data_IF_973671450582
#
_entry.id   IF_973671450582
#
_cell.length_a   1.000
_cell.length_b   1.000
_cell.length_c   1.000
_cell.angle_alpha   90.00
_cell.angle_beta   90.00
_cell.angle_gamma   90.00
#
_symmetry.space_group_name_H-M   'P 1'
#
loop_
_entity.id
_entity.type
_entity.pdbx_description
1 polymer ?
#
# COMPACT_ATOMS: atom_id res chain seq x y z
N UNK A 1 -36.38 -13.70 -102.75
CA UNK A 1 -35.15 -12.69 -102.27
C UNK A 1 -35.88 -11.89 -101.24
N UNK A 2 -35.79 -12.79 -100.30
CA UNK A 2 -34.76 -12.64 -99.10
C UNK A 2 -33.95 -11.61 -98.59
N UNK A 3 -34.27 -11.00 -97.74
CA UNK A 3 -33.12 -10.39 -96.54
C UNK A 3 -34.41 -9.33 -95.60
N UNK A 4 -34.22 -9.43 -94.77
CA UNK A 4 -33.08 -9.97 -93.19
C UNK A 4 -33.26 -8.95 -92.34
N UNK A 5 -33.60 -9.81 -91.09
CA UNK A 5 -33.53 -9.51 -89.60
C UNK A 5 -32.63 -8.15 -89.38
N UNK A 6 -32.90 -7.74 -88.18
CA UNK A 6 -31.78 -7.12 -87.10
C UNK A 6 -33.43 -6.69 -86.18
N UNK A 7 -33.92 -6.81 -85.40
CA UNK A 7 -34.86 -6.70 -84.19
C UNK A 7 -33.76 -7.03 -83.02
N UNK A 8 -33.38 -6.12 -82.36
CA UNK A 8 -32.63 -5.63 -81.40
C UNK A 8 -33.21 -5.33 -80.33
N UNK A 9 -33.77 -6.37 -79.24
CA UNK A 9 -34.13 -6.23 -77.99
C UNK A 9 -33.30 -5.49 -76.71
N UNK A 10 -34.12 -4.31 -76.34
CA UNK A 10 -33.33 -3.33 -75.69
C UNK A 10 -33.61 -4.28 -73.98
N UNK A 11 -32.71 -4.71 -73.86
CA UNK A 11 -33.08 -5.97 -72.48
C UNK A 11 -33.17 -5.23 -70.83
N UNK A 12 -34.86 -5.13 -70.17
CA UNK A 12 -34.36 -5.39 -69.45
C UNK A 12 -33.90 -6.03 -68.35
N UNK A 13 -32.92 -6.03 -68.24
CA UNK A 13 -31.96 -7.38 -67.62
C UNK A 13 -30.32 -6.41 -66.73
N UNK A 14 -30.81 -5.35 -66.32
CA UNK A 14 -29.73 -5.19 -64.82
C UNK A 14 -30.05 -5.38 -63.69
N UNK A 15 -30.10 -6.76 -63.89
CA UNK A 15 -29.39 -8.10 -62.86
C UNK A 15 -28.16 -7.11 -61.99
N UNK A 16 -28.84 -6.91 -61.44
CA UNK A 16 -27.72 -6.29 -60.01
C UNK A 16 -27.20 -8.25 -59.76
N UNK A 17 -26.12 -8.18 -59.98
CA UNK A 17 -25.47 -9.77 -59.36
C UNK A 17 -26.09 -9.76 -58.00
N UNK A 18 -26.74 -11.31 -57.60
CA UNK A 18 -26.86 -11.67 -56.27
C UNK A 18 -25.55 -11.94 -55.24
N UNK A 19 -24.59 -11.97 -55.59
CA UNK A 19 -23.01 -12.03 -54.67
C UNK A 19 -22.92 -10.70 -54.34
N UNK A 20 -23.18 -9.73 -54.71
CA UNK A 20 -22.24 -8.46 -54.51
C UNK A 20 -23.21 -8.27 -52.69
N UNK A 21 -24.49 -8.73 -52.98
CA UNK A 21 -25.30 -8.41 -51.60
C UNK A 21 -24.78 -9.35 -50.63
N UNK A 22 -24.70 -10.46 -51.17
CA UNK A 22 -24.42 -11.72 -49.92
C UNK A 22 -23.15 -11.03 -49.20
N UNK A 23 -21.92 -10.76 -49.59
CA UNK A 23 -20.80 -10.50 -49.65
C UNK A 23 -20.88 -8.93 -48.14
N UNK A 24 -21.80 -8.00 -48.92
CA UNK A 24 -22.03 -6.75 -47.89
C UNK A 24 -22.64 -7.22 -46.93
N UNK A 25 -23.78 -8.01 -46.85
CA UNK A 25 -24.67 -8.64 -45.82
C UNK A 25 -23.87 -9.17 -44.62
N UNK A 26 -22.41 -10.62 -45.00
CA UNK A 26 -21.92 -11.22 -44.87
C UNK A 26 -20.62 -10.13 -43.84
N UNK A 27 -20.41 -9.20 -44.49
CA UNK A 27 -19.09 -8.33 -43.94
C UNK A 27 -19.92 -7.48 -42.86
N UNK A 28 -21.41 -6.73 -42.67
CA UNK A 28 -22.42 -6.12 -41.76
C UNK A 28 -22.84 -7.32 -40.46
N UNK A 29 -22.94 -8.07 -40.85
CA UNK A 29 -23.04 -9.47 -39.50
C UNK A 29 -21.73 -9.41 -39.16
N UNK A 30 -20.44 -9.47 -39.32
CA UNK A 30 -19.43 -9.97 -38.44
C UNK A 30 -18.65 -8.37 -38.12
N UNK A 31 -18.77 -7.23 -38.74
CA UNK A 31 -18.94 -6.10 -37.78
C UNK A 31 -19.96 -6.10 -36.73
N UNK A 32 -21.41 -6.30 -36.90
CA UNK A 32 -21.98 -6.28 -35.74
C UNK A 32 -21.73 -7.31 -34.49
N UNK A 33 -21.45 -8.37 -35.46
CA UNK A 33 -20.46 -9.29 -34.47
C UNK A 33 -19.35 -9.23 -33.66
N UNK A 34 -18.73 -8.53 -33.90
CA UNK A 34 -17.31 -7.56 -33.36
C UNK A 34 -18.19 -6.62 -32.33
N UNK A 35 -18.90 -5.71 -32.91
CA UNK A 35 -19.45 -4.77 -31.99
C UNK A 35 -20.53 -5.28 -30.69
N UNK A 36 -21.02 -6.10 -31.04
CA UNK A 36 -21.11 -6.91 -29.58
C UNK A 36 -20.47 -7.38 -28.64
N UNK A 37 -19.29 -7.86 -28.97
CA UNK A 37 -18.55 -8.31 -28.21
C UNK A 37 -17.81 -7.65 -27.59
N UNK A 38 -17.60 -6.35 -28.29
CA UNK A 38 -16.49 -4.75 -27.67
C UNK A 38 -17.45 -4.47 -26.76
N UNK A 39 -19.01 -4.19 -26.82
CA UNK A 39 -19.34 -3.71 -25.82
C UNK A 39 -19.94 -4.82 -24.41
N UNK A 40 -20.11 -6.20 -24.50
CA UNK A 40 -20.11 -7.16 -23.68
C UNK A 40 -18.47 -6.89 -23.01
N UNK A 41 -17.47 -6.73 -23.12
CA UNK A 41 -15.97 -6.71 -22.77
C UNK A 41 -15.91 -5.93 -21.89
N UNK A 42 -16.27 -4.23 -22.03
CA UNK A 42 -16.43 -3.36 -21.24
C UNK A 42 -17.68 -3.52 -20.55
N UNK A 43 -18.86 -4.38 -20.39
CA UNK A 43 -19.57 -4.42 -19.33
C UNK A 43 -18.79 -5.53 -18.28
N UNK A 44 -18.13 -6.06 -18.40
CA UNK A 44 -17.23 -7.77 -17.50
C UNK A 44 -16.53 -6.72 -17.05
N UNK A 45 -15.96 -5.80 -17.99
CA UNK A 45 -14.46 -4.70 -17.05
C UNK A 45 -15.48 -3.72 -16.52
N UNK A 46 -16.47 -3.04 -16.12
CA UNK A 46 -17.15 -1.94 -15.25
C UNK A 46 -17.80 -2.81 -14.26
N UNK A 47 -17.49 -3.96 -14.41
CA UNK A 47 -17.95 -5.29 -12.87
C UNK A 47 -17.04 -5.11 -12.63
N UNK A 48 -15.83 -5.60 -13.11
CA UNK A 48 -14.65 -5.79 -12.43
C UNK A 48 -13.96 -4.54 -11.88
N UNK A 49 -14.37 -3.68 -12.50
CA UNK A 49 -14.10 -1.86 -11.31
C UNK A 49 -14.55 -1.77 -10.32
N UNK A 50 -16.17 -2.05 -10.25
CA UNK A 50 -16.76 -2.24 -9.31
C UNK A 50 -16.69 -3.31 -8.23
N UNK A 51 -16.03 -4.43 -8.65
CA UNK A 51 -15.27 -5.69 -7.29
C UNK A 51 -14.57 -4.70 -6.98
N UNK A 52 -13.47 -4.44 -8.15
CA UNK A 52 -12.20 -3.70 -7.44
C UNK A 52 -12.56 -2.92 -6.37
N UNK A 53 -12.96 -1.46 -6.51
CA UNK A 53 -13.55 -0.89 -5.68
C UNK A 53 -14.24 -1.25 -4.24
N UNK A 54 -15.00 -2.45 -4.31
CA UNK A 54 -15.38 -3.26 -3.15
C UNK A 54 -14.41 -3.87 -2.50
N UNK A 55 -13.66 -4.20 -2.81
CA UNK A 55 -11.94 -4.91 -2.52
C UNK A 55 -11.40 -4.34 -1.81
N UNK A 56 -10.70 -2.93 -2.49
CA UNK A 56 -9.85 -1.65 -2.17
C UNK A 56 -10.80 -1.23 -0.67
N UNK A 57 -11.34 -0.93 -0.58
CA UNK A 57 -12.97 -0.75 0.69
C UNK A 57 -12.50 -1.41 2.10
N UNK A 58 -12.72 -2.51 1.56
CA UNK A 58 -12.72 -3.62 2.44
C UNK A 58 -10.78 -4.00 2.86
N UNK A 59 -10.18 -3.86 2.22
CA UNK A 59 -8.33 -3.81 2.06
C UNK A 59 -8.60 -2.29 3.48
N UNK A 60 -8.78 -1.41 2.48
CA UNK A 60 -8.95 0.25 3.67
C UNK A 60 -9.01 -0.01 5.02
N UNK A 61 -10.72 -0.40 5.08
CA UNK A 61 -10.70 -0.84 6.77
C UNK A 61 -10.03 -2.02 7.42
N UNK A 62 -9.66 -2.76 7.07
CA UNK A 62 -8.88 -4.19 7.41
C UNK A 62 -7.76 -3.22 7.72
N UNK A 63 -7.01 -2.82 7.13
CA UNK A 63 -6.01 -1.62 7.20
C UNK A 63 -6.24 -0.47 8.40
N UNK A 64 -6.93 0.06 8.73
CA UNK A 64 -7.66 1.14 9.65
C UNK A 64 -7.36 0.27 10.75
N UNK A 65 -8.01 -1.30 11.11
CA UNK A 65 -8.27 -1.92 11.88
C UNK A 65 -6.83 -2.27 12.61
N UNK A 66 -5.71 -2.74 11.39
CA UNK A 66 -4.74 -3.20 11.54
C UNK A 66 -3.87 -2.00 12.63
N UNK A 67 -3.81 -0.80 12.12
CA UNK A 67 -3.13 0.46 12.56
C UNK A 67 -3.42 0.92 14.11
N UNK A 68 -4.56 0.79 14.19
CA UNK A 68 -5.52 0.61 15.56
C UNK A 68 -4.96 -0.34 16.43
N UNK A 69 -4.46 -1.42 16.21
CA UNK A 69 -4.12 -2.75 16.59
C UNK A 69 -2.23 -2.52 17.07
N UNK A 70 -1.96 -1.88 16.05
CA UNK A 70 -0.43 -1.49 16.13
C UNK A 70 -0.44 -0.42 17.07
N UNK A 71 -1.50 0.52 17.55
CA UNK A 71 -0.78 1.73 18.14
C UNK A 71 -1.37 1.04 19.76
N UNK A 72 -2.68 0.19 20.12
CA UNK A 72 -2.67 -0.52 21.25
C UNK A 72 -1.55 -1.39 21.44
N UNK A 73 -0.92 -2.08 20.67
CA UNK A 73 0.12 -3.07 20.89
C UNK A 73 1.30 -2.43 21.22
N UNK A 74 1.92 -1.21 21.05
CA UNK A 74 2.75 0.08 21.02
C UNK A 74 2.69 0.24 22.28
N UNK A 75 1.43 0.82 22.84
CA UNK A 75 1.25 1.44 24.54
C UNK A 75 1.63 0.17 25.15
N UNK A 76 1.06 -1.05 24.74
CA UNK A 76 1.32 -2.35 25.50
C UNK A 76 2.99 -2.46 25.81
N UNK A 77 3.50 -2.22 24.58
CA UNK A 77 5.00 -2.47 25.17
C UNK A 77 5.25 -2.03 26.04
N UNK A 78 5.08 -0.15 25.72
CA UNK A 78 5.47 0.56 26.88
C UNK A 78 5.26 0.36 27.77
N UNK A 79 4.23 0.00 28.63
CA UNK A 79 4.07 -0.43 29.84
C UNK A 79 4.84 -1.84 30.22
N UNK A 80 5.50 -2.70 29.53
CA UNK A 80 5.71 -3.85 29.70
C UNK A 80 7.37 -3.54 29.88
N UNK A 81 7.81 -2.42 28.99
CA UNK A 81 9.09 -1.35 29.35
C UNK A 81 9.13 -1.04 30.60
N UNK A 82 8.48 -0.13 30.94
CA UNK A 82 8.46 0.09 32.32
C UNK A 82 8.22 -1.09 33.56
N UNK A 83 7.57 -1.96 33.25
CA UNK A 83 7.45 -2.79 34.36
C UNK A 83 8.56 -3.35 34.39
N UNK A 84 9.40 -3.74 33.20
CA UNK A 84 10.61 -4.79 33.54
C UNK A 84 12.35 -3.82 34.04
N UNK A 85 11.22 -2.53 34.06
CA UNK A 85 12.52 -1.40 34.79
C UNK A 85 12.08 -1.11 35.87
N UNK A 86 10.61 -1.20 36.35
CA UNK A 86 10.59 -1.40 38.07
C UNK A 86 11.31 -2.66 38.35
N UNK A 87 11.19 -3.56 37.92
CA UNK A 87 11.34 -5.24 38.48
C UNK A 87 13.34 -4.90 38.76
N UNK A 88 13.85 -4.50 37.87
CA UNK A 88 15.19 -4.15 37.39
C UNK A 88 15.64 -3.73 39.02
N UNK A 89 14.71 -2.33 39.12
CA UNK A 89 15.14 -1.76 40.85
C UNK A 89 14.88 -2.56 41.89
N UNK A 90 13.44 -3.16 41.93
CA UNK A 90 13.30 -4.12 42.91
C UNK A 90 14.03 -5.11 43.14
N UNK A 91 14.49 -5.65 42.05
CA UNK A 91 16.07 -6.85 42.42
C UNK A 91 17.24 -6.02 42.80
N UNK A 92 17.30 -5.00 42.95
CA UNK A 92 18.55 -3.97 43.19
C UNK A 92 18.25 -4.11 44.61
N UNK A 93 17.40 -3.78 44.94
CA UNK A 93 16.32 -3.18 46.11
C UNK A 93 16.55 -4.87 47.09
N UNK A 94 16.13 -6.00 46.67
CA UNK A 94 16.16 -7.00 47.25
C UNK A 94 17.45 -8.06 47.28
N UNK A 95 18.24 -7.55 46.48
CA UNK A 95 20.00 -7.90 46.60
C UNK A 95 20.52 -7.77 47.74
N UNK A 96 20.03 -5.85 47.89
CA UNK A 96 20.83 -5.63 49.10
C UNK A 96 20.12 -6.08 50.46
N UNK A 97 18.99 -6.44 50.58
CA UNK A 97 18.61 -6.46 51.44
C UNK A 97 18.84 -8.05 52.42
N UNK A 98 18.95 -8.70 51.04
CA UNK A 98 18.81 -10.29 51.12
C UNK A 98 20.91 -9.98 51.78
N UNK A 99 21.73 -8.91 51.31
CA UNK A 99 23.07 -9.02 51.53
C UNK A 99 22.93 -8.76 53.62
N UNK A 100 22.38 -7.61 53.52
CA UNK A 100 22.56 -7.00 54.41
C UNK A 100 21.89 -8.01 55.43
N UNK A 101 21.21 -8.85 55.20
CA UNK A 101 20.41 -10.26 56.17
C UNK A 101 21.89 -10.99 56.56
N UNK A 102 22.05 -11.32 55.79
CA UNK A 102 23.79 -12.59 55.70
C UNK A 102 24.49 -11.76 56.22
N UNK A 103 24.71 -10.47 56.70
CA UNK A 103 25.38 -9.41 57.39
C UNK A 103 25.05 -9.59 58.71
N UNK A 104 24.12 -9.50 59.18
CA UNK A 104 23.41 -9.57 60.81
C UNK A 104 24.54 -10.77 61.13
N UNK A 105 24.36 -12.13 59.93
CA UNK A 105 25.01 -12.74 61.02
C UNK A 105 26.47 -13.20 61.97
N UNK A 106 27.01 -11.57 62.12
CA UNK A 106 28.43 -11.25 62.70
C UNK A 106 28.35 -11.15 64.09
N UNK A 107 27.61 -12.40 64.86
CA UNK A 107 27.86 -12.93 66.09
C UNK A 107 27.72 -13.97 66.63
N UNK A 108 27.58 -14.66 65.16
CA UNK A 108 28.51 -16.21 65.43
C UNK A 108 28.92 -16.94 64.48
N UNK A 109 29.99 -17.60 64.89
CA UNK A 109 31.17 -18.12 64.53
C UNK A 109 30.80 -19.29 63.15
N UNK A 110 29.80 -18.77 62.56
CA UNK A 110 29.67 -19.59 61.06
C UNK A 110 30.31 -19.37 60.35
N UNK A 111 30.68 -20.31 59.32
CA UNK A 111 31.62 -20.52 57.80
C UNK A 111 30.99 -20.15 56.74
N UNK A 112 29.97 -18.91 56.61
CA UNK A 112 29.60 -18.69 55.47
C UNK A 112 30.48 -18.42 54.16
N UNK A 113 30.18 -19.03 53.44
CA UNK A 113 31.57 -19.06 52.34
C UNK A 113 31.32 -17.63 51.58
N UNK A 114 32.73 -17.19 51.02
CA UNK A 114 32.38 -15.81 49.79
C UNK A 114 32.03 -16.09 48.92
N UNK A 115 31.05 -15.37 48.77
CA UNK A 115 30.25 -15.21 47.80
C UNK A 115 30.41 -14.46 46.86
N UNK A 116 31.12 -13.92 45.67
CA UNK A 116 31.53 -12.98 45.01
C UNK A 116 30.34 -12.99 44.15
N UNK A 117 29.21 -11.48 44.65
CA UNK A 117 28.32 -11.34 43.31
C UNK A 117 29.42 -10.58 42.28
N UNK A 118 29.29 -10.85 41.10
CA UNK A 118 29.64 -9.92 39.94
C UNK A 118 28.11 -9.17 39.21
N UNK A 119 27.95 -8.31 40.15
CA UNK A 119 26.86 -7.34 39.52
C UNK A 119 27.03 -6.72 38.13
N UNK A 120 26.72 -7.42 37.38
CA UNK A 120 26.83 -6.21 35.89
C UNK A 120 25.41 -5.66 36.16
N UNK A 121 25.42 -4.44 36.19
CA UNK A 121 23.88 -3.40 36.74
C UNK A 121 24.67 -2.91 34.80
N UNK A 122 23.13 -2.78 34.55
CA UNK A 122 23.20 -2.21 33.07
C UNK A 122 24.08 -0.84 32.74
N UNK A 123 24.79 -1.11 32.31
CA UNK A 123 25.53 0.17 31.73
C UNK A 123 26.14 0.55 30.30
N UNK A 124 25.62 1.59 30.08
CA UNK A 124 26.24 1.86 28.44
C UNK A 124 26.77 1.18 27.75
N UNK A 125 26.86 0.64 27.21
CA UNK A 125 27.81 0.45 25.47
C UNK A 125 27.31 1.16 24.60
N UNK A 126 28.02 2.08 24.18
CA UNK A 126 27.91 2.40 23.08
C UNK A 126 29.09 2.04 22.32
N UNK A 127 28.57 2.14 21.56
CA UNK A 127 29.64 1.49 20.03
C UNK A 127 30.23 0.12 20.02
N UNK A 128 30.10 -0.64 18.57
CA UNK A 128 29.85 -2.04 18.63
C UNK A 128 29.27 -2.86 17.27
N UNK A 129 30.07 -2.48 16.15
CA UNK A 129 29.52 -2.52 14.34
C UNK A 129 29.30 -3.37 14.58
N UNK A 130 28.33 -4.45 14.38
CA UNK A 130 27.97 -5.90 13.73
C UNK A 130 28.08 -5.67 12.28
N UNK A 131 28.96 -5.81 11.03
CA UNK A 131 28.49 -5.41 9.97
C UNK A 131 27.70 -6.55 9.40
N UNK A 132 26.99 -6.83 9.26
CA UNK A 132 25.81 -7.92 8.12
C UNK A 132 24.79 -7.16 7.41
N UNK A 133 25.25 -6.35 6.25
CA UNK A 133 24.20 -6.04 4.80
C UNK A 133 24.01 -7.57 4.07
N UNK A 134 22.92 -7.28 3.57
CA UNK A 134 22.63 -7.96 2.08
C UNK A 134 22.67 -6.37 1.14
N UNK A 135 23.63 -6.40 0.71
CA UNK A 135 23.87 -4.81 -0.18
C UNK A 135 22.46 -5.19 -1.72
N UNK A 136 22.02 -4.50 -1.48
CA UNK A 136 20.93 -4.10 -2.57
C UNK A 136 21.62 -3.56 -3.25
N UNK A 137 21.82 -4.00 -4.65
CA UNK A 137 22.29 -3.33 -5.76
C UNK A 137 21.03 -2.51 -6.68
N UNK A 138 21.18 -1.58 -6.50
CA UNK A 138 19.95 -0.55 -7.09
C UNK A 138 20.68 -0.27 -8.05
N UNK A 139 19.73 -0.31 -8.99
CA UNK A 139 20.05 -0.79 -10.69
C UNK A 139 19.75 1.09 -11.11
N UNK A 140 20.78 1.67 -11.52
CA UNK A 140 21.14 3.12 -12.27
C UNK A 140 20.78 3.46 -13.22
N UNK A 141 18.67 3.42 -13.20
CA UNK A 141 17.73 3.96 -13.99
C UNK A 141 16.56 4.85 -13.66
N UNK A 142 16.38 4.78 -12.52
CA UNK A 142 15.53 5.65 -11.62
C UNK A 142 15.88 6.90 -11.35
N UNK A 143 16.72 7.64 -12.67
CA UNK A 143 17.07 8.87 -12.06
C UNK A 143 16.12 10.01 -12.90
N UNK A 144 15.28 10.20 -12.55
CA UNK A 144 14.05 11.21 -12.91
C UNK A 144 13.29 12.19 -11.54
N UNK A 145 14.73 13.37 -11.67
CA UNK A 145 13.92 14.67 -11.50
C UNK A 145 12.78 14.75 -10.02
N UNK A 146 13.08 14.52 -8.84
CA UNK A 146 12.98 14.98 -7.75
C UNK A 146 12.95 16.95 -7.59
N UNK A 147 11.43 17.72 -7.82
CA UNK A 147 11.60 18.96 -7.93
C UNK A 147 10.27 19.43 -7.49
N UNK A 148 10.64 20.43 -6.08
CA UNK A 148 8.90 19.73 -5.14
C UNK A 148 8.55 21.92 -5.94
N UNK A 149 7.47 22.43 -5.63
CA UNK A 149 6.88 24.07 -5.75
C UNK A 149 5.15 23.75 -6.22
N UNK A 150 5.08 24.99 -5.02
CA UNK A 150 3.80 25.51 -4.64
C UNK A 150 2.60 25.14 -5.34
N UNK A 151 1.45 25.18 -4.94
CA UNK A 151 0.37 25.99 -5.39
C UNK A 151 0.10 27.11 -6.20
N UNK A 152 -0.55 27.12 -7.46
CA UNK A 152 -1.03 28.24 -7.82
C UNK A 152 -2.44 28.06 -8.10
N UNK A 153 -3.32 29.02 -7.71
CA UNK A 153 -4.05 29.43 -8.11
C UNK A 153 -3.73 31.17 -9.19
N UNK A 154 -3.74 31.08 -9.78
CA UNK A 154 -4.23 32.02 -11.15
C UNK A 154 -5.71 32.76 -11.03
N UNK A 155 -5.95 34.14 -10.91
CA UNK A 155 -7.27 35.02 -11.49
C UNK A 155 -6.92 35.78 -12.53
N UNK A 156 -8.45 35.30 -13.48
CA UNK A 156 -8.53 36.14 -14.81
C UNK A 156 -7.92 37.23 -15.39
N UNK A 157 -6.98 37.72 -16.16
CA UNK A 157 -7.05 38.90 -16.15
C UNK A 157 -6.43 39.12 -17.66
N UNK A 158 -6.48 40.59 -18.77
CA UNK A 158 -7.60 40.59 -19.50
C UNK A 158 -6.67 40.88 -20.81
N UNK A 159 -7.33 40.44 -21.80
CA UNK A 159 -6.91 41.23 -23.48
C UNK A 159 -7.13 42.40 -23.31
N UNK A 160 -5.54 42.81 -24.50
CA UNK A 160 -5.02 44.21 -25.67
C UNK A 160 -3.55 43.49 -26.06
N UNK A 161 -3.53 44.05 -27.49
CA UNK A 161 -3.75 44.34 -28.09
C UNK A 161 -2.82 43.76 -29.63
N UNK A 162 -2.92 44.03 -31.02
CA UNK A 162 -4.10 44.89 -31.82
C UNK A 162 -4.38 44.46 -33.40
N UNK A 163 -5.02 44.30 -34.08
CA UNK A 163 -5.16 45.58 -35.36
C UNK A 163 -4.19 45.27 -35.92
N UNK A 164 -4.60 44.85 -37.83
CA UNK A 164 -5.68 44.90 -39.06
C UNK A 164 -5.50 44.47 -40.05
N UNK A 165 -5.90 43.96 -41.06
CA UNK A 165 -6.61 44.17 -42.11
C UNK A 165 -7.55 43.18 -42.74
N UNK A 166 -8.86 43.32 -42.93
CA UNK A 166 -9.67 42.85 -44.35
C UNK A 166 -9.91 41.43 -44.70
N UNK A 167 -10.52 40.68 -44.14
CA UNK A 167 -11.74 40.41 -44.58
C UNK A 167 -12.52 39.81 -45.92
N UNK A 168 -12.28 38.02 -45.50
CA UNK A 168 -13.56 37.58 -46.03
C UNK A 168 -12.95 35.81 -45.41
N UNK A 169 -12.73 35.45 -44.44
CA UNK A 169 -13.47 34.50 -43.77
C UNK A 169 -14.69 33.96 -44.10
N UNK A 170 -15.17 33.09 -44.82
CA UNK A 170 -16.67 32.58 -45.11
C UNK A 170 -16.76 31.94 -43.01
N UNK A 171 -17.92 32.92 -43.04
CA UNK A 171 -18.86 31.58 -42.29
C UNK A 171 -19.44 30.42 -42.94
N UNK A 172 -17.97 29.36 -42.96
CA UNK A 172 -18.46 28.07 -43.48
C UNK A 172 -19.11 27.04 -42.32
N UNK A 173 -20.53 27.21 -42.12
CA UNK A 173 -21.33 26.40 -40.92
C UNK A 173 -21.15 25.01 -41.71
N UNK A 174 -19.99 24.34 -41.80
CA UNK A 174 -20.20 22.89 -42.49
C UNK A 174 -21.24 22.28 -41.27
N UNK A 175 -22.05 22.43 -41.41
CA UNK A 175 -23.00 21.68 -40.64
C UNK A 175 -23.04 19.93 -41.69
N UNK A 176 -21.68 19.22 -41.63
CA UNK A 176 -21.65 17.88 -42.06
C UNK A 176 -22.48 17.51 -40.61
N UNK A 177 -23.40 17.14 -40.73
CA UNK A 177 -24.20 16.27 -39.72
C UNK A 177 -22.43 14.65 -39.58
N UNK A 178 -22.35 15.63 -38.12
CA UNK A 178 -21.75 14.08 -36.82
C UNK A 178 -23.00 13.22 -36.64
N UNK A 179 -23.72 13.00 -37.62
CA UNK A 179 -24.85 12.05 -37.60
C UNK A 179 -24.32 10.68 -38.07
N UNK A 180 -23.53 10.37 -38.89
CA UNK A 180 -22.84 9.28 -39.08
C UNK A 180 -22.58 8.06 -37.84
N UNK A 181 -23.42 7.77 -37.12
CA UNK A 181 -23.96 6.08 -36.28
C UNK A 181 -23.01 6.52 -34.96
N UNK A 182 -24.18 6.57 -33.91
CA UNK A 182 -23.65 6.38 -32.67
C UNK A 182 -23.26 5.13 -32.38
N UNK A 183 -22.10 4.36 -32.30
CA UNK A 183 -21.78 3.17 -31.55
C UNK A 183 -20.59 3.86 -30.40
N UNK A 184 -21.50 3.64 -29.25
CA UNK A 184 -21.61 3.02 -27.95
C UNK A 184 -19.77 3.07 -27.37
N UNK A 185 -19.83 3.69 -26.27
CA UNK A 185 -19.27 3.93 -25.09
C UNK A 185 -19.37 5.06 -23.69
N UNK A 186 -19.35 6.16 -24.58
CA UNK A 186 -18.65 7.34 -23.49
C UNK A 186 -18.94 7.29 -21.59
N UNK A 187 -20.63 6.88 -21.72
CA UNK A 187 -21.08 7.10 -20.47
C UNK A 187 -20.52 6.03 -19.36
N UNK A 188 -20.36 5.04 -20.16
CA UNK A 188 -19.93 3.48 -19.64
C UNK A 188 -18.45 3.80 -19.22
N UNK A 189 -17.36 4.45 -20.22
CA UNK A 189 -15.89 4.20 -19.79
C UNK A 189 -15.59 5.29 -19.42
N UNK A 190 -16.58 6.54 -18.93
CA UNK A 190 -16.37 7.69 -17.96
C UNK A 190 -16.90 6.82 -16.33
N UNK A 191 -18.32 6.02 -16.34
CA UNK A 191 -18.18 5.67 -14.95
C UNK A 191 -17.05 4.55 -14.72
N UNK A 192 -16.04 4.28 -15.72
CA UNK A 192 -15.07 2.56 -15.37
C UNK A 192 -13.67 4.07 -15.16
N UNK A 193 -13.91 4.99 -15.83
CA UNK A 193 -12.63 5.86 -15.29
C UNK A 193 -12.89 6.23 -14.03
N UNK A 194 -14.07 6.95 -13.54
CA UNK A 194 -14.56 7.54 -12.48
C UNK A 194 -14.46 6.61 -11.24
N UNK A 195 -14.37 5.27 -11.41
CA UNK A 195 -14.25 4.02 -10.75
C UNK A 195 -12.64 3.80 -10.51
N UNK A 196 -11.84 3.90 -11.54
CA UNK A 196 -10.44 3.44 -11.70
C UNK A 196 -9.55 4.65 -10.82
N UNK A 197 -10.29 5.80 -10.88
CA UNK A 197 -9.98 7.36 -10.07
C UNK A 197 -9.94 6.65 -8.66
N UNK A 198 -10.80 6.72 -8.28
CA UNK A 198 -11.39 6.23 -6.94
C UNK A 198 -10.61 5.00 -6.39
N UNK A 199 -10.16 3.71 -7.13
CA UNK A 199 -9.55 2.98 -6.77
C UNK A 199 -7.76 3.37 -6.64
N UNK A 200 -7.46 4.16 -7.43
CA UNK A 200 -6.05 4.90 -7.60
C UNK A 200 -6.07 5.73 -5.89
N UNK A 201 -6.78 6.29 -5.89
CA UNK A 201 -6.69 7.12 -4.57
C UNK A 201 -6.76 6.46 -3.09
N UNK A 202 -7.42 5.23 -3.12
CA UNK A 202 -7.37 4.66 -2.17
C UNK A 202 -6.33 3.62 -1.97
N UNK A 203 -5.68 2.98 -3.23
CA UNK A 203 -4.53 2.75 -3.53
C UNK A 203 -3.18 3.24 -3.03
N UNK A 204 -4.03 4.68 -3.49
CA UNK A 204 -2.40 5.99 -2.13
C UNK A 204 -2.51 5.95 -0.85
N UNK A 205 -3.68 5.45 -0.23
CA UNK A 205 -3.96 5.55 1.27
C UNK A 205 -3.43 4.45 1.94
N UNK A 206 -3.78 2.90 0.90
CA UNK A 206 -3.49 2.10 1.62
C UNK A 206 -2.04 2.39 1.40
N UNK A 207 -0.91 2.56 0.50
CA UNK A 207 0.25 2.41 0.76
C UNK A 207 0.95 3.18 1.70
N UNK A 208 -0.05 4.46 2.46
CA UNK A 208 0.50 5.23 3.06
C UNK A 208 0.31 4.09 4.48
N UNK A 209 -0.54 3.68 4.64
CA UNK A 209 -1.26 2.98 5.59
C UNK A 209 0.03 1.74 5.86
N UNK A 210 0.97 0.90 4.65
CA UNK A 210 1.24 0.13 4.67
C UNK A 210 3.26 0.39 5.45
N UNK A 211 3.44 1.88 4.78
CA UNK A 211 4.72 2.26 5.07
C UNK A 211 4.70 3.00 6.58
N UNK A 212 3.21 3.43 7.32
CA UNK A 212 3.29 3.68 8.66
C UNK A 212 3.85 1.84 9.94
N UNK A 213 2.74 1.30 9.30
CA UNK A 213 2.22 -0.33 9.78
C UNK A 213 4.17 -0.83 9.97
N UNK A 214 4.42 -0.81 8.70
CA UNK A 214 5.71 -1.10 8.62
C UNK A 214 6.80 -0.63 9.81
N UNK A 215 6.85 0.83 9.58
CA UNK A 215 7.30 1.81 10.44
C UNK A 215 7.39 1.59 11.99
N UNK A 216 6.15 1.11 12.04
CA UNK A 216 5.40 0.63 13.75
C UNK A 216 5.83 -0.39 13.91
N UNK A 217 5.72 -1.36 12.80
CA UNK A 217 6.40 -3.03 13.39
C UNK A 217 8.04 -3.11 13.72
N UNK A 218 8.59 -2.08 12.97
CA UNK A 218 10.15 -2.18 13.15
C UNK A 218 10.42 -1.36 14.11
N UNK A 219 9.76 -0.66 14.81
CA UNK A 219 10.01 0.34 16.09
C UNK A 219 9.80 -0.92 17.34
N UNK A 220 8.64 -1.83 17.42
CA UNK A 220 7.82 -2.44 18.21
C UNK A 220 9.24 -3.40 18.37
N UNK A 221 9.53 -3.97 17.38
CA UNK A 221 10.03 -5.33 17.34
C UNK A 221 11.51 -5.01 18.34
N UNK A 222 12.01 -3.69 17.44
CA UNK A 222 13.64 -3.37 18.91
C UNK A 222 13.16 -3.12 20.16
N UNK A 223 11.77 -2.73 20.57
CA UNK A 223 11.22 -2.38 21.47
C UNK A 223 11.08 -3.96 22.50
N UNK A 224 10.47 -5.05 21.40
CA UNK A 224 10.55 -6.11 21.97
C UNK A 224 11.99 -7.05 22.37
N UNK A 225 13.10 -6.75 21.53
CA UNK A 225 14.52 -6.91 21.81
C UNK A 225 14.99 -6.20 22.90
N UNK A 226 15.11 -4.90 23.57
CA UNK A 226 15.34 -4.72 24.68
C UNK A 226 14.60 -5.22 25.84
N UNK A 227 13.03 -5.58 25.57
CA UNK A 227 12.88 -6.18 26.57
C UNK A 227 12.99 -7.46 26.78
N UNK A 228 12.97 -8.28 25.91
CA UNK A 228 13.78 -9.58 25.77
C UNK A 228 15.00 -9.66 26.72
N UNK A 229 16.20 -8.83 26.80
CA UNK A 229 17.44 -8.58 27.33
C UNK A 229 17.13 -8.71 29.01
N UNK A 230 15.83 -7.40 28.87
CA UNK A 230 15.69 -7.17 30.33
C UNK A 230 15.22 -8.29 31.11
N UNK A 231 14.21 -9.05 30.54
CA UNK A 231 13.48 -10.32 31.34
C UNK A 231 14.28 -11.17 31.40
N UNK A 232 15.42 -11.39 30.80
CA UNK A 232 16.34 -12.57 30.44
C UNK A 232 17.52 -12.39 31.84
N UNK A 233 17.67 -11.18 32.59
CA UNK A 233 18.90 -10.24 32.96
C UNK A 233 17.73 -10.54 34.49
N UNK A 234 16.74 -9.87 34.56
CA UNK A 234 15.53 -9.86 35.49
C UNK A 234 15.40 -11.37 35.94
N UNK A 235 15.26 -12.32 35.42
CA UNK A 235 15.08 -13.84 35.67
C UNK A 235 16.20 -14.62 36.04
N UNK A 236 17.38 -14.30 35.72
CA UNK A 236 18.60 -14.78 36.16
C UNK A 236 18.81 -14.13 37.87
N UNK A 237 18.64 -12.79 37.96
CA UNK A 237 18.86 -12.17 39.37
C UNK A 237 17.60 -12.73 40.24
N UNK A 238 16.31 -12.85 40.07
CA UNK A 238 15.06 -13.47 40.54
C UNK A 238 16.09 -14.93 41.08
N UNK A 239 16.16 -15.77 40.38
CA UNK A 239 17.11 -17.27 40.58
C UNK A 239 17.52 -17.41 41.56
N UNK A 240 18.68 -16.51 41.07
CA UNK A 240 19.99 -16.16 42.35
C UNK A 240 19.15 -15.30 43.70
N UNK A 241 18.53 -14.45 43.49
CA UNK A 241 18.07 -14.00 44.94
C UNK A 241 16.96 -14.77 45.87
N UNK A 242 16.57 -16.13 44.91
CA UNK A 242 15.37 -17.03 45.85
C UNK A 242 16.34 -18.09 46.03
N UNK A 243 17.46 -18.56 45.64
CA UNK A 243 18.38 -19.08 45.70
C UNK A 243 19.41 -18.96 46.93
N UNK A 244 19.56 -17.52 47.40
CA UNK A 244 20.01 -16.80 48.60
C UNK A 244 18.75 -17.19 49.63
N UNK A 245 17.73 -16.34 49.14
CA UNK A 245 16.89 -16.43 50.38
C UNK A 245 16.52 -17.33 50.99
N UNK A 246 16.50 -19.56 50.12
CA UNK A 246 15.98 -20.09 50.35
C UNK A 246 17.55 -20.55 50.73
N UNK A 247 18.43 -20.00 51.24
CA UNK A 247 19.53 -20.84 51.72
C UNK A 247 19.73 -20.21 53.13
N UNK A 248 19.11 -19.07 53.28
CA UNK A 248 19.11 -18.53 54.92
C UNK A 248 17.97 -19.19 55.56
N UNK A 249 17.15 -19.54 54.63
CA UNK A 249 15.71 -20.47 55.47
C UNK A 249 16.25 -21.79 55.74
N UNK A 250 16.57 -22.13 55.02
CA UNK A 250 17.31 -23.49 55.04
C UNK A 250 18.32 -24.16 55.54
N UNK A 251 19.46 -22.69 56.63
CA UNK A 251 20.24 -22.83 57.69
C UNK A 251 20.01 -22.60 58.66
N UNK A 252 18.56 -23.44 59.19
CA UNK A 252 18.48 -23.35 60.94
C UNK A 252 18.39 -24.05 61.23
#
# INVERSE_FOLDING_TARGET
MARGELEYPFRDDQLTPPSIMADEADMRNELSDMQAKADQLADESLESTRRMLQLVEESKDAGIRTLVMLDEQGEQLERIEEGMDQINKDMKEAEKNLTDLGNLCGLCPCPCNKLKGGGQAWGNNQDGVVSSQPARVVDEREQMAISGGFIRRLIPTPCLTSFRHISLCHDYEDDRETSELLVTNDARENEMDENLEQVGSIIGNLRHMALDMGNEIDTQNRQIDRIMDMADSNKTRIDEANQRATKMLGSG
#
